data_IF_955894841153
#
_entry.id   IF_955894841153
#
_cell.length_a   1.000
_cell.length_b   1.000
_cell.length_c   1.000
_cell.angle_alpha   90.00
_cell.angle_beta   90.00
_cell.angle_gamma   90.00
#
_symmetry.space_group_name_H-M   'P 1'
#
loop_
_entity.id
_entity.type
_entity.pdbx_description
1 polymer ?
#
# COMPACT_ATOMS: atom_id res chain seq x y z
N UNK A 1 8.30 -21.91 -27.09
CA UNK A 1 8.71 -22.87 -26.23
C UNK A 1 9.86 -21.66 -25.51
N UNK A 2 10.03 -21.82 -24.39
CA UNK A 2 11.24 -20.70 -23.02
C UNK A 2 12.63 -20.86 -24.19
N UNK A 3 13.34 -20.35 -24.62
CA UNK A 3 14.64 -20.55 -24.95
C UNK A 3 15.70 -21.38 -24.24
N UNK A 4 15.68 -21.43 -22.86
CA UNK A 4 16.90 -21.47 -21.46
C UNK A 4 15.80 -21.49 -20.32
N UNK A 5 16.37 -22.23 -19.42
CA UNK A 5 16.49 -22.16 -18.56
C UNK A 5 17.76 -21.65 -17.32
N UNK A 6 17.42 -21.12 -16.43
CA UNK A 6 18.92 -20.58 -15.42
C UNK A 6 19.24 -21.95 -14.68
N UNK A 7 20.71 -21.62 -14.52
CA UNK A 7 20.77 -22.52 -13.77
C UNK A 7 20.88 -22.74 -12.23
N UNK A 8 20.94 -21.48 -12.07
CA UNK A 8 21.18 -20.88 -10.60
C UNK A 8 19.96 -20.05 -10.09
N UNK A 9 19.92 -19.86 -8.34
CA UNK A 9 18.76 -19.33 -8.53
C UNK A 9 19.49 -17.48 -7.94
N UNK A 10 18.37 -17.01 -8.58
CA UNK A 10 18.55 -14.96 -8.32
C UNK A 10 17.99 -14.72 -7.14
N UNK A 11 19.39 -14.01 -6.50
CA UNK A 11 18.95 -13.15 -5.48
C UNK A 11 17.99 -11.80 -5.57
N UNK A 12 16.74 -11.68 -5.57
CA UNK A 12 15.88 -10.74 -5.29
C UNK A 12 15.52 -9.99 -4.16
N UNK A 13 16.10 -8.64 -4.17
CA UNK A 13 15.88 -7.43 -2.88
C UNK A 13 15.06 -7.01 -3.20
N UNK A 14 13.40 -6.69 -3.13
CA UNK A 14 12.48 -5.60 -3.20
C UNK A 14 12.29 -4.72 -3.06
N UNK A 15 13.30 -4.42 -1.31
CA UNK A 15 13.81 -2.81 -1.35
C UNK A 15 15.21 -2.85 -1.32
N UNK A 16 15.56 -1.74 -1.53
CA UNK A 16 17.21 -1.16 -1.22
C UNK A 16 17.13 -0.77 0.01
N UNK A 17 16.07 0.08 0.46
CA UNK A 17 16.40 1.15 1.77
C UNK A 17 14.69 1.05 1.67
N UNK A 18 14.33 2.14 3.08
CA UNK A 18 13.36 2.35 3.76
C UNK A 18 12.66 3.48 2.81
N UNK A 19 13.16 4.43 2.41
CA UNK A 19 12.17 5.35 1.64
C UNK A 19 11.63 4.72 0.01
N UNK A 20 12.78 3.68 -0.49
CA UNK A 20 11.95 2.78 -1.87
C UNK A 20 10.72 1.85 -0.87
N UNK A 21 10.71 1.54 0.15
CA UNK A 21 9.64 0.80 0.36
C UNK A 21 8.24 2.23 0.48
N UNK A 22 8.78 3.17 1.25
CA UNK A 22 7.48 4.31 1.27
C UNK A 22 7.14 4.98 -0.06
N UNK A 23 8.16 5.05 -1.28
CA UNK A 23 7.77 5.41 -2.68
C UNK A 23 6.62 4.24 -3.28
N UNK A 24 7.52 3.01 -3.00
CA UNK A 24 6.66 2.19 -3.59
C UNK A 24 5.12 1.79 -3.39
N UNK A 25 4.91 2.11 -1.46
CA UNK A 25 4.12 2.05 -1.36
C UNK A 25 2.82 2.85 -1.62
N UNK A 26 3.31 4.40 -1.89
CA UNK A 26 2.73 5.51 -2.09
C UNK A 26 2.11 4.76 -4.02
N UNK A 27 3.06 4.85 -4.67
CA UNK A 27 2.85 4.47 -6.28
C UNK A 27 1.87 3.63 -6.38
N UNK A 28 1.95 2.57 -5.77
CA UNK A 28 1.19 0.89 -5.84
C UNK A 28 0.14 1.29 -4.93
N UNK A 29 0.14 1.88 -4.22
CA UNK A 29 -1.79 2.65 -3.76
C UNK A 29 -2.65 3.32 -4.45
N UNK A 30 -1.59 4.32 -5.24
CA UNK A 30 -2.26 4.98 -6.37
C UNK A 30 -2.47 4.07 -7.37
N UNK A 31 -2.02 3.70 -7.99
CA UNK A 31 -2.58 2.71 -9.12
C UNK A 31 -3.57 1.75 -8.35
N UNK A 32 -3.26 0.96 -7.22
CA UNK A 32 -4.60 0.19 -6.90
C UNK A 32 -6.18 1.09 -6.37
N UNK A 33 -5.69 2.37 -6.73
CA UNK A 33 -6.68 2.84 -5.75
C UNK A 33 -7.89 3.17 -7.51
N UNK A 34 -6.74 3.35 -8.64
CA UNK A 34 -7.50 3.96 -9.73
C UNK A 34 -7.80 2.81 -10.18
N UNK A 35 -7.12 1.40 -10.24
CA UNK A 35 -7.47 0.15 -10.72
C UNK A 35 -9.23 -0.59 -9.74
N UNK A 36 -9.51 0.18 -8.58
CA UNK A 36 -10.57 -0.55 -8.24
C UNK A 36 -11.75 0.67 -8.30
N UNK A 37 -11.62 2.12 -8.70
CA UNK A 37 -12.22 3.07 -9.07
C UNK A 37 -12.72 2.57 -10.33
N UNK A 38 -11.94 2.12 -11.80
CA UNK A 38 -12.50 1.72 -12.56
C UNK A 38 -13.02 0.12 -12.62
N UNK A 39 -13.28 -0.65 -11.31
CA UNK A 39 -13.80 -1.40 -11.58
C UNK A 39 -15.49 -1.46 -10.88
N UNK A 40 -15.41 0.20 -10.08
CA UNK A 40 -16.77 0.67 -9.78
C UNK A 40 -17.13 0.26 -8.10
N UNK A 41 -16.00 0.03 -7.85
CA UNK A 41 -15.49 -0.52 -6.38
C UNK A 41 -15.47 0.87 -5.62
N UNK A 42 -16.85 0.54 -4.54
CA UNK A 42 -16.36 1.66 -3.08
C UNK A 42 -15.52 1.44 -1.84
N UNK A 43 -15.41 2.46 -1.14
CA UNK A 43 -14.43 1.82 0.17
C UNK A 43 -14.64 3.32 1.22
N UNK A 44 -15.12 2.84 2.42
CA UNK A 44 -14.87 3.87 3.23
C UNK A 44 -13.63 4.01 3.74
N UNK A 45 -13.40 5.00 4.83
CA UNK A 45 -12.10 5.43 5.94
C UNK A 45 -12.12 4.22 6.08
N UNK A 46 -13.71 3.76 7.11
CA UNK A 46 -13.07 2.97 8.61
C UNK A 46 -12.90 1.18 7.89
N UNK A 47 -13.16 1.07 6.27
CA UNK A 47 -12.96 -0.41 5.43
C UNK A 47 -11.70 -0.41 5.26
N UNK A 48 -10.72 0.90 5.01
CA UNK A 48 -9.18 0.87 4.74
C UNK A 48 -8.90 0.69 5.80
N UNK A 49 -9.03 1.12 6.89
CA UNK A 49 -8.49 0.92 7.76
C UNK A 49 -8.40 -0.33 8.40
N UNK A 50 -9.37 -1.19 8.39
CA UNK A 50 -10.18 -2.56 9.06
C UNK A 50 -8.98 -3.86 7.80
N UNK A 51 -9.39 -3.12 6.75
CA UNK A 51 -8.59 -4.07 5.51
C UNK A 51 -6.90 -4.22 5.94
N UNK A 52 -6.34 -2.40 6.12
CA UNK A 52 -5.09 -2.54 6.67
C UNK A 52 -4.84 -3.57 7.81
N UNK A 53 -5.46 -3.18 8.48
CA UNK A 53 -5.41 -3.69 9.95
C UNK A 53 -5.16 -5.85 9.63
N UNK A 54 -5.95 -6.14 8.79
CA UNK A 54 -6.10 -7.49 8.23
C UNK A 54 -4.41 -7.57 7.55
N UNK A 55 -4.49 -6.94 6.94
CA UNK A 55 -3.50 -7.44 5.98
C UNK A 55 -2.07 -7.43 7.02
N UNK A 56 -1.66 -6.42 7.76
CA UNK A 56 -0.62 -6.92 8.62
C UNK A 56 -0.73 -7.80 9.51
N UNK A 57 -1.67 -8.39 10.35
CA UNK A 57 -2.25 -9.01 11.14
C UNK A 57 -1.65 -10.74 10.40
N UNK A 58 -2.03 -10.90 9.56
CA UNK A 58 -2.34 -11.66 8.33
C UNK A 58 -0.41 -11.87 7.92
N UNK A 59 -0.18 -10.86 7.91
CA UNK A 59 1.61 -11.08 7.75
C UNK A 59 2.55 -11.14 8.76
N UNK A 60 2.18 -10.36 9.54
CA UNK A 60 3.17 -10.63 10.57
C UNK A 60 2.80 -11.66 11.54
N UNK A 61 1.77 -11.92 12.06
CA UNK A 61 1.29 -13.37 12.79
C UNK A 61 0.85 -14.61 11.89
N UNK A 62 -0.16 -14.46 11.02
CA UNK A 62 -0.07 -16.10 9.87
C UNK A 62 0.87 -16.39 9.34
N UNK A 63 1.75 -15.36 8.49
CA UNK A 63 2.70 -15.37 7.66
C UNK A 63 4.47 -15.31 8.55
N UNK A 64 4.14 -15.59 10.08
CA UNK A 64 4.80 -15.78 10.70
C UNK A 64 6.51 -14.67 10.84
N UNK A 65 5.84 -13.23 9.95
CA UNK A 65 6.45 -12.40 10.36
C UNK A 65 6.93 -12.06 11.28
N UNK A 66 6.80 -11.83 12.72
CA UNK A 66 7.18 -12.60 13.83
C UNK A 66 8.57 -13.16 13.80
N UNK A 67 8.99 -14.13 13.50
CA UNK A 67 10.32 -14.66 14.05
C UNK A 67 11.15 -14.02 13.40
N UNK A 68 11.11 -12.88 12.15
CA UNK A 68 12.41 -12.46 11.34
C UNK A 68 12.39 -11.28 12.60
N UNK A 69 11.74 -10.76 13.33
CA UNK A 69 11.96 -9.79 13.99
C UNK A 69 11.61 -8.53 13.61
N UNK A 70 12.40 -7.38 13.84
CA UNK A 70 12.32 -6.30 13.34
C UNK A 70 12.02 -6.01 11.52
N UNK A 71 12.79 -6.73 10.99
CA UNK A 71 12.67 -6.88 9.43
C UNK A 71 10.77 -7.35 9.18
N UNK A 72 10.72 -8.40 9.79
CA UNK A 72 9.12 -8.68 9.66
C UNK A 72 8.59 -7.81 10.24
N UNK A 73 8.48 -7.24 11.23
CA UNK A 73 7.39 -6.32 10.82
C UNK A 73 7.37 -4.70 10.28
N UNK A 74 8.27 -4.05 9.79
CA UNK A 74 8.71 -3.36 8.49
C UNK A 74 8.50 -4.08 7.39
N UNK A 75 8.06 -5.15 7.00
CA UNK A 75 7.72 -5.96 5.89
C UNK A 75 5.86 -5.77 6.03
N UNK A 76 5.42 -6.07 7.38
CA UNK A 76 3.70 -6.31 7.85
C UNK A 76 3.40 -5.14 8.01
N UNK A 77 4.24 -4.16 8.04
CA UNK A 77 3.69 -2.61 8.21
C UNK A 77 3.85 -1.89 6.60
N UNK A 78 4.52 -2.06 5.70
CA UNK A 78 4.56 -0.99 4.80
C UNK A 78 3.30 -2.26 3.82
N UNK A 79 2.86 -3.35 4.34
CA UNK A 79 1.80 -3.36 3.26
C UNK A 79 0.44 -3.16 3.99
N UNK A 80 1.03 -3.17 5.30
CA UNK A 80 -0.64 -2.33 6.28
C UNK A 80 -0.65 -1.09 5.04
N UNK A 81 0.31 -0.32 5.18
CA UNK A 81 0.15 1.19 4.46
C UNK A 81 0.21 0.88 3.12
N UNK A 82 0.39 0.21 2.64
CA UNK A 82 0.13 -0.11 0.72
C UNK A 82 -1.73 -0.30 0.59
N UNK A 83 -2.13 -1.52 1.99
CA UNK A 83 -3.10 -1.74 1.91
C UNK A 83 -4.31 -0.66 2.26
N UNK A 84 -4.21 0.11 3.18
CA UNK A 84 -4.40 1.34 3.98
C UNK A 84 -4.93 2.17 2.56
N UNK A 85 -3.67 3.06 2.31
CA UNK A 85 -3.32 4.24 1.23
C UNK A 85 -4.35 3.52 -0.11
N UNK A 86 -4.56 2.33 -0.69
CA UNK A 86 -4.89 1.75 -1.83
C UNK A 86 -6.49 2.07 -1.40
N UNK A 87 -7.18 2.24 -0.71
CA UNK A 87 -8.44 2.27 -0.28
C UNK A 87 -8.93 3.62 0.35
N UNK A 88 -7.56 3.98 1.37
CA UNK A 88 -8.37 5.98 1.41
C UNK A 88 -7.91 6.31 0.38
N UNK A 89 -6.84 6.31 -0.60
CA UNK A 89 -7.10 7.31 -1.93
C UNK A 89 -8.41 6.54 -2.80
N UNK A 90 -9.16 5.55 -2.68
CA UNK A 90 -10.15 5.35 -3.06
C UNK A 90 -11.53 5.90 -2.81
N UNK A 91 -11.21 5.97 -1.28
CA UNK A 91 -12.21 6.47 -0.95
C UNK A 91 -11.98 8.23 -1.25
N UNK A 92 -10.91 8.93 -0.83
CA UNK A 92 -10.52 10.47 -1.07
C UNK A 92 -10.99 10.17 -2.13
N UNK A 93 -11.27 9.84 -3.71
CA UNK A 93 -10.84 10.31 -5.46
C UNK A 93 -12.63 9.61 -5.27
N UNK A 94 -13.48 9.35 -4.20
CA UNK A 94 -14.69 9.44 -4.34
C UNK A 94 -15.50 10.46 -3.65
N UNK A 95 -14.70 10.99 -2.63
CA UNK A 95 -15.25 11.81 -1.63
C UNK A 95 -14.99 13.39 -2.72
N UNK A 96 -16.18 13.88 -2.48
CA UNK A 96 -16.09 15.45 -3.00
C UNK A 96 -15.59 16.59 -1.86
N UNK A 97 -14.86 15.91 -1.27
CA UNK A 97 -13.84 16.72 -0.12
C UNK A 97 -13.54 18.20 -0.89
N UNK A 98 -13.91 19.58 -1.16
CA UNK A 98 -13.47 20.42 -1.14
C UNK A 98 -13.05 21.77 0.10
N UNK A 99 -11.65 22.10 -0.54
CA UNK A 99 -11.27 23.04 0.66
C UNK A 99 -12.01 24.34 1.18
N UNK A 100 -12.11 24.71 2.17
CA UNK A 100 -13.11 25.66 2.57
C UNK A 100 -12.52 27.11 2.21
N UNK A 101 -13.52 28.09 1.19
CA UNK A 101 -13.22 29.23 0.74
C UNK A 101 -12.34 29.85 1.49
N UNK A 102 -10.97 30.25 0.74
CA UNK A 102 -9.93 31.52 1.53
C UNK A 102 -9.66 32.29 1.21
N UNK A 103 -10.26 33.62 2.44
CA UNK A 103 -9.92 34.93 1.58
C UNK A 103 -9.08 35.11 1.03
N UNK A 104 -9.06 35.87 -0.25
CA UNK A 104 -7.59 36.21 -0.60
C UNK A 104 -6.75 36.83 0.21
N UNK A 105 -5.09 35.92 0.37
CA UNK A 105 -3.99 36.39 0.98
C UNK A 105 -3.26 38.39 0.86
N UNK A 106 -3.75 39.41 1.07
CA UNK A 106 -3.58 40.35 0.85
C UNK A 106 -2.01 40.21 1.02
N UNK A 107 -1.29 40.25 0.01
CA UNK A 107 0.25 40.82 -0.13
C UNK A 107 0.44 42.60 -0.11
#
# INVERSE_FOLDING_TARGET
RPPAYLKKPIWQFPYKNLEEVVHKANKYSTLGAAKLSRKGRHATMWHALLRGIWSFLHMYVLKKGILDGWPGFIIALGNFEGTFYKYAKLHEMQSDWRPPASPPLRR
#
